data_IF_822310544030
#
_entry.id   IF_822310544030
#
_cell.length_a   1.000
_cell.length_b   1.000
_cell.length_c   1.000
_cell.angle_alpha   90.00
_cell.angle_beta   90.00
_cell.angle_gamma   90.00
#
_symmetry.space_group_name_H-M   'P 1'
#
loop_
_entity.id
_entity.type
_entity.pdbx_description
1 polymer ?
#
# COMPACT_ATOMS: atom_id res chain seq x y z
N UNK A 1 -4.59 21.69 5.79
CA UNK A 1 -4.35 20.92 6.75
C UNK A 1 -3.40 19.24 6.38
N UNK A 2 -2.04 19.29 5.73
CA UNK A 2 -1.97 18.47 4.72
C UNK A 2 -0.64 17.65 5.25
N UNK A 3 -0.27 17.76 6.48
CA UNK A 3 1.47 17.48 7.12
C UNK A 3 1.26 15.65 8.00
N UNK A 4 -0.20 15.68 7.89
CA UNK A 4 -0.52 14.18 9.20
C UNK A 4 0.41 13.28 9.51
N UNK A 5 0.96 12.39 8.14
CA UNK A 5 1.00 11.14 7.87
C UNK A 5 2.36 11.21 6.76
N UNK A 6 3.04 12.56 5.98
CA UNK A 6 3.77 12.50 5.23
C UNK A 6 4.95 11.36 5.13
N UNK A 7 5.46 11.35 6.66
CA UNK A 7 6.94 10.00 6.86
C UNK A 7 6.31 8.91 6.59
N UNK A 8 5.11 8.29 6.99
CA UNK A 8 4.29 7.20 6.88
C UNK A 8 4.36 6.92 5.27
N UNK A 9 4.05 7.98 4.51
CA UNK A 9 3.68 7.74 2.99
C UNK A 9 4.79 7.25 2.52
N UNK A 10 5.78 8.35 3.00
CA UNK A 10 7.30 7.76 2.31
C UNK A 10 7.81 6.33 2.56
N UNK A 11 7.55 5.79 3.88
CA UNK A 11 8.53 4.80 4.18
C UNK A 11 7.56 3.28 3.63
N UNK A 12 6.04 3.87 3.59
CA UNK A 12 5.02 2.70 3.25
C UNK A 12 5.64 2.45 1.41
N UNK A 13 6.09 3.88 0.73
CA UNK A 13 5.98 3.75 -0.67
C UNK A 13 7.50 3.21 -0.87
N UNK A 14 8.49 3.16 -0.04
CA UNK A 14 9.60 2.95 0.36
C UNK A 14 9.83 1.40 0.24
N UNK A 15 9.27 1.25 1.20
CA UNK A 15 8.87 -0.42 1.46
C UNK A 15 8.28 -1.42 0.35
N UNK A 16 7.01 -0.51 -0.37
CA UNK A 16 6.24 -1.40 -1.70
C UNK A 16 7.55 -1.45 -3.28
N UNK A 17 8.33 -0.39 -3.31
CA UNK A 17 9.19 -0.41 -3.92
C UNK A 17 10.55 -1.16 -4.06
N UNK A 18 11.07 -1.54 -2.57
CA UNK A 18 11.75 -2.36 -2.58
C UNK A 18 11.51 -3.89 -2.80
N UNK A 19 10.27 -4.15 -2.31
CA UNK A 19 9.90 -5.07 -2.77
C UNK A 19 9.46 -5.76 -3.85
N UNK A 20 9.48 -4.49 -4.78
CA UNK A 20 9.01 -4.97 -6.10
C UNK A 20 10.41 -4.54 -6.92
N UNK A 21 11.86 -4.62 -6.07
CA UNK A 21 12.70 -4.85 -6.60
C UNK A 21 13.11 -3.28 -7.36
N UNK A 22 12.45 -1.84 -7.12
CA UNK A 22 12.69 -0.77 -7.85
C UNK A 22 13.31 -0.07 -7.24
N UNK A 23 14.12 0.80 -8.00
CA UNK A 23 15.20 1.89 -7.26
C UNK A 23 13.87 3.07 -7.23
N UNK A 24 14.27 3.79 -5.56
CA UNK A 24 12.77 5.06 -5.43
C UNK A 24 13.63 6.00 -6.01
N UNK A 25 12.97 6.92 -6.73
CA UNK A 25 12.78 8.57 -7.45
C UNK A 25 11.67 9.17 -7.16
N UNK A 26 12.06 10.70 -6.32
CA UNK A 26 10.55 11.44 -6.40
C UNK A 26 9.99 12.37 -7.85
N UNK A 27 10.65 11.74 -8.59
CA UNK A 27 10.29 12.41 -9.99
C UNK A 27 9.82 11.01 -11.51
N UNK A 28 10.00 9.76 -10.81
CA UNK A 28 9.10 9.04 -10.81
C UNK A 28 7.71 8.84 -10.83
N UNK A 29 6.99 9.21 -11.91
CA UNK A 29 5.72 9.27 -12.29
C UNK A 29 5.05 7.97 -11.99
N UNK A 30 5.49 6.84 -12.14
CA UNK A 30 4.83 5.82 -11.87
C UNK A 30 4.95 5.71 -10.48
N UNK A 31 5.47 6.18 -9.40
CA UNK A 31 5.53 6.17 -8.21
C UNK A 31 5.01 7.42 -7.58
N UNK A 32 4.47 8.62 -8.19
CA UNK A 32 3.70 9.27 -7.61
C UNK A 32 2.41 8.64 -7.61
N UNK A 33 2.08 8.08 -8.28
CA UNK A 33 0.30 7.08 -8.18
C UNK A 33 0.47 6.19 -7.01
N UNK A 34 1.60 5.62 -6.75
CA UNK A 34 1.67 5.28 -5.38
C UNK A 34 1.63 5.76 -4.19
N UNK A 35 1.78 7.40 -4.04
CA UNK A 35 2.00 7.97 -2.96
C UNK A 35 0.56 8.70 -2.90
N UNK A 36 -0.24 8.91 -4.00
CA UNK A 36 -1.43 9.38 -3.76
C UNK A 36 -2.12 8.16 -3.31
N UNK A 37 -1.92 7.03 -3.58
CA UNK A 37 -3.02 5.81 -3.23
C UNK A 37 -2.50 5.68 -1.82
N UNK A 38 -1.65 5.81 -1.15
CA UNK A 38 -1.07 5.53 0.01
C UNK A 38 -1.81 6.47 0.61
N UNK A 39 -1.77 7.95 0.53
CA UNK A 39 -2.17 8.85 1.18
C UNK A 39 -3.48 8.43 1.27
N UNK A 40 -4.71 8.35 0.13
CA UNK A 40 -5.77 8.09 0.63
C UNK A 40 -6.14 7.19 1.76
N UNK A 41 -5.37 5.76 1.11
CA UNK A 41 -5.81 4.51 1.94
C UNK A 41 -5.37 4.83 3.90
N UNK A 42 -4.74 5.91 4.02
CA UNK A 42 -4.19 6.80 5.57
C UNK A 42 -5.23 7.02 5.73
N UNK A 43 -5.39 8.06 4.71
CA UNK A 43 -7.14 9.08 5.37
C UNK A 43 -8.22 8.42 5.49
N UNK A 44 -8.49 7.17 4.73
CA UNK A 44 -9.28 6.29 4.88
C UNK A 44 -9.54 5.15 6.41
N UNK A 45 -8.02 4.78 6.79
CA UNK A 45 -8.21 3.73 8.03
C UNK A 45 -7.98 5.12 9.30
N UNK A 46 -7.36 6.68 9.05
CA UNK A 46 -7.43 7.26 9.99
C UNK A 46 -8.84 7.56 10.45
N UNK A 47 -9.87 7.66 9.24
CA UNK A 47 -11.44 8.16 9.13
C UNK A 47 -12.15 6.92 9.73
N UNK A 48 -11.22 5.91 10.13
CA UNK A 48 -12.52 4.70 9.97
C UNK A 48 -13.53 3.94 9.53
N UNK A 49 -13.39 4.79 7.81
CA UNK A 49 -14.19 4.08 7.21
C UNK A 49 -13.44 3.36 5.97
N UNK A 50 -13.39 2.01 5.98
CA UNK A 50 -13.14 0.38 4.91
C UNK A 50 -13.99 1.08 3.89
N UNK A 51 -12.89 0.43 2.71
CA UNK A 51 -13.60 0.52 1.43
C UNK A 51 -13.37 -1.12 1.68
N UNK A 52 -14.66 -2.03 0.50
CA UNK A 52 -15.19 -3.14 0.30
C UNK A 52 -14.39 -3.40 -1.01
N UNK A 53 -12.91 -4.32 -0.98
CA UNK A 53 -12.31 -4.67 -2.01
C UNK A 53 -13.00 -6.12 -2.49
N UNK A 54 -13.48 -5.88 -3.61
CA UNK A 54 -14.74 -6.47 -4.50
C UNK A 54 -13.67 -7.94 -5.16
N UNK A 55 -12.17 -7.98 -5.08
CA UNK A 55 -11.80 -8.77 -5.95
C UNK A 55 -10.68 -8.97 -4.69
N UNK A 56 -11.01 -9.07 -3.26
CA UNK A 56 -10.13 -9.93 -2.51
C UNK A 56 -9.61 -11.16 -2.41
N UNK A 57 -10.69 -12.12 -2.69
CA UNK A 57 -10.56 -13.40 -2.39
C UNK A 57 -9.57 -14.00 -3.42
N UNK A 58 -10.29 -13.05 -4.80
CA UNK A 58 -9.01 -13.22 -6.32
C UNK A 58 -7.93 -13.00 -5.68
N UNK A 59 -7.34 -12.08 -5.05
CA UNK A 59 -5.60 -11.81 -5.00
C UNK A 59 -5.46 -12.48 -3.77
N UNK A 60 -5.93 -12.86 -2.81
CA UNK A 60 -5.64 -14.33 -1.92
C UNK A 60 -5.14 -15.52 -2.58
N UNK A 61 -5.91 -15.89 -3.52
CA UNK A 61 -5.73 -17.31 -4.27
C UNK A 61 -4.82 -16.78 -5.79
N UNK A 62 -4.71 -15.47 -6.37
CA UNK A 62 -4.01 -16.00 -7.52
C UNK A 62 -2.53 -14.92 -6.90
N UNK A 63 -2.57 -13.82 -6.23
CA UNK A 63 -1.60 -13.38 -6.15
C UNK A 63 -0.96 -13.52 -3.98
N UNK A 64 -1.21 -14.87 -3.58
CA UNK A 64 -0.92 -15.38 -1.74
C UNK A 64 0.65 -14.49 -1.23
N UNK A 65 1.12 -14.57 -2.52
CA UNK A 65 3.11 -13.73 -1.99
C UNK A 65 2.79 -12.12 -1.67
N UNK A 66 1.99 -11.54 -2.89
CA UNK A 66 2.21 -10.18 -2.82
C UNK A 66 1.06 -9.55 -1.97
N UNK A 67 0.31 -10.74 -1.55
CA UNK A 67 -0.87 -10.00 0.11
C UNK A 67 -0.21 -10.31 1.00
N UNK A 68 1.01 -11.42 1.28
CA UNK A 68 1.69 -11.75 2.35
C UNK A 68 2.59 -10.60 2.63
N UNK A 69 3.27 -10.26 1.59
CA UNK A 69 4.26 -8.93 1.46
C UNK A 69 3.43 -7.63 2.01
N UNK A 70 2.21 -7.54 1.09
CA UNK A 70 1.36 -6.18 1.41
C UNK A 70 0.99 -6.11 3.19
N UNK A 71 0.49 -7.34 3.69
CA UNK A 71 0.53 -7.59 5.17
C UNK A 71 1.16 -7.11 5.97
N UNK A 72 2.43 -7.57 5.76
CA UNK A 72 3.39 -7.03 6.50
C UNK A 72 3.44 -5.47 6.77
N UNK A 73 3.15 -4.73 5.49
CA UNK A 73 3.19 -3.00 5.05
C UNK A 73 1.45 -2.50 6.15
N UNK A 74 0.88 -3.64 5.96
CA UNK A 74 -0.82 -3.12 6.73
C UNK A 74 -0.09 -2.92 8.32
N UNK A 75 0.60 -3.88 8.43
CA UNK A 75 0.58 -4.23 9.94
C UNK A 75 1.69 -3.02 10.48
N UNK A 76 2.30 -2.64 9.96
CA UNK A 76 3.43 -1.67 10.03
C UNK A 76 2.38 -0.04 10.07
N UNK A 77 1.67 0.32 9.05
CA UNK A 77 0.90 1.23 8.77
C UNK A 77 -0.32 0.99 10.12
N UNK A 78 -0.73 -0.46 10.51
CA UNK A 78 -1.51 -0.46 11.76
C UNK A 78 -0.75 0.05 13.26
N UNK A 79 0.65 -0.32 13.19
CA UNK A 79 1.02 0.11 14.30
C UNK A 79 1.53 1.32 14.55
N UNK A 80 1.98 2.34 13.09
CA UNK A 80 1.70 3.85 13.26
C UNK A 80 0.93 4.52 13.27
N UNK A 81 -0.55 4.02 12.74
CA UNK A 81 -1.63 5.01 12.81
C UNK A 81 -2.88 4.54 13.84
N UNK A 82 -2.14 3.57 14.90
CA UNK A 82 -2.93 3.18 16.37
C UNK A 82 -4.22 2.38 15.78
N UNK A 83 -4.23 2.30 14.44
CA UNK A 83 -5.84 1.79 14.01
C UNK A 83 -5.47 0.12 13.41
N UNK A 84 -6.76 -0.69 13.27
CA UNK A 84 -6.64 -1.72 12.36
C UNK A 84 -6.75 -1.53 10.65
N UNK A 85 -5.80 -2.07 10.14
CA UNK A 85 -5.96 -2.12 8.54
C UNK A 85 -6.48 -3.53 8.18
N UNK A 86 -7.53 -2.95 7.51
CA UNK A 86 -8.26 -4.28 6.99
C UNK A 86 -7.93 -5.25 5.90
N UNK A 87 -8.18 -6.36 5.67
CA UNK A 87 -8.00 -7.36 5.02
C UNK A 87 -8.52 -6.33 3.36
N UNK A 88 -9.37 -5.70 3.14
CA UNK A 88 -9.79 -5.05 2.11
C UNK A 88 -8.10 -3.84 1.19
N UNK A 89 -7.76 -3.51 2.52
CA UNK A 89 -6.68 -2.12 1.89
C UNK A 89 -5.66 -3.34 2.17
N UNK A 90 -5.14 -4.08 2.87
CA UNK A 90 -3.93 -4.91 2.69
C UNK A 90 -4.40 -5.49 1.01
N UNK A 91 -5.44 -6.24 0.23
CA UNK A 91 -5.70 -6.88 -1.17
C UNK A 91 -5.03 -4.98 -1.42
N UNK A 92 -5.60 -4.15 -1.30
CA UNK A 92 -5.57 -2.87 -2.50
C UNK A 92 -3.59 -2.61 -2.84
N UNK A 93 -3.05 -2.79 -1.28
CA UNK A 93 -1.65 -2.65 -1.39
C UNK A 93 -0.97 -3.90 -2.24
N UNK A 94 -1.48 -5.23 -2.01
CA UNK A 94 -1.02 -6.09 -2.68
C UNK A 94 -1.12 -5.76 -4.59
N UNK A 95 -2.43 -5.09 -4.47
CA UNK A 95 -2.40 -4.36 -6.41
C UNK A 95 -1.60 -3.47 -6.65
N UNK A 96 -0.75 -2.58 -5.66
CA UNK A 96 0.08 -1.62 -6.26
C UNK A 96 1.37 -2.56 -6.00
N UNK A 97 1.50 -3.54 -4.93
CA UNK A 97 3.04 -4.14 -4.95
C UNK A 97 3.47 -4.83 -6.76
N UNK A 98 2.18 -5.71 -7.05
CA UNK A 98 2.16 -6.33 -8.15
C UNK A 98 2.19 -5.90 -9.15
N UNK A 99 1.71 -4.16 -9.25
CA UNK A 99 1.89 -2.92 -10.54
C UNK A 99 2.98 -2.77 -10.72
N UNK A 100 3.78 -2.52 -9.59
CA UNK A 100 5.27 -2.06 -9.48
C UNK A 100 6.37 -3.36 -9.93
N UNK A 101 5.88 -4.61 -9.80
CA UNK A 101 6.77 -5.74 -10.01
C UNK A 101 6.55 -5.97 -11.42
N UNK A 102 5.80 -5.55 -11.70
CA UNK A 102 5.07 -5.31 -13.56
C UNK A 102 5.48 -4.35 -14.31
N UNK A 103 6.39 -3.37 -13.98
CA UNK A 103 7.50 -1.94 -14.45
C UNK A 103 8.72 -2.15 -14.68
N UNK A 104 9.46 -3.79 -14.11
CA UNK A 104 10.49 -4.22 -14.29
C UNK A 104 11.02 -5.54 -14.99
N UNK A 105 9.52 -6.01 -15.48
CA UNK A 105 9.62 -6.72 -16.76
C UNK A 105 9.77 -5.72 -18.01
#
# INVERSE_FOLDING_TARGET
>A
MMARHQALIRESAAFLAAEAGISWSDDDPRLARVLLHLRLAIDLIVSGKGETNPVLDRIRSEYPEEFARARRLGDYMAQRLERPVSDDEVGYLALHLLRLKNLTQ
#
